data_IF_309876500538
#
_entry.id   IF_309876500538
#
_cell.length_a   1.000
_cell.length_b   1.000
_cell.length_c   1.000
_cell.angle_alpha   90.00
_cell.angle_beta   90.00
_cell.angle_gamma   90.00
#
_symmetry.space_group_name_H-M   'P 1'
#
loop_
_entity.id
_entity.type
_entity.pdbx_description
1 polymer ?
#
# COMPACT_ATOMS: atom_id res chain seq x y z
N UNK A 1 8.75 -5.51 -22.85
CA UNK A 1 8.64 -4.18 -21.97
C UNK A 1 7.89 -4.42 -20.70
N UNK A 2 7.71 -3.58 -19.95
CA UNK A 2 6.95 -4.02 -18.69
C UNK A 2 5.93 -4.61 -18.89
N UNK A 3 4.73 -4.06 -19.74
CA UNK A 3 3.20 -4.73 -19.89
C UNK A 3 3.35 -5.81 -20.68
N UNK A 4 4.59 -6.04 -21.70
CA UNK A 4 4.39 -7.69 -22.38
C UNK A 4 4.90 -8.61 -21.04
N UNK A 5 5.42 -8.52 -20.12
CA UNK A 5 5.57 -9.39 -19.25
C UNK A 5 4.17 -10.08 -18.74
N UNK A 6 2.85 -9.48 -19.12
CA UNK A 6 1.95 -10.06 -18.56
C UNK A 6 0.97 -11.00 -19.73
N UNK A 7 1.43 -10.81 -21.04
CA UNK A 7 1.32 -11.81 -22.03
C UNK A 7 1.88 -13.19 -22.27
N UNK A 8 2.71 -13.25 -21.03
CA UNK A 8 3.73 -14.23 -20.79
C UNK A 8 3.46 -14.80 -19.06
N UNK A 9 2.15 -14.24 -19.11
CA UNK A 9 2.37 -15.17 -17.58
C UNK A 9 2.41 -14.36 -16.02
N UNK A 10 2.96 -12.80 -16.18
CA UNK A 10 3.68 -12.87 -14.94
C UNK A 10 2.45 -11.74 -14.57
N UNK A 11 1.82 -12.07 -13.21
CA UNK A 11 1.21 -11.30 -12.36
C UNK A 11 1.88 -10.03 -11.37
N UNK A 12 1.14 -8.95 -11.38
CA UNK A 12 1.60 -7.46 -11.16
C UNK A 12 0.97 -7.77 -9.52
N UNK A 13 1.88 -7.83 -8.52
CA UNK A 13 1.36 -7.72 -7.31
C UNK A 13 1.13 -6.71 -6.00
N UNK A 14 1.45 -5.77 -7.23
CA UNK A 14 0.77 -3.97 -6.76
C UNK A 14 1.15 -3.49 -5.01
N UNK A 15 2.80 -3.56 -4.60
CA UNK A 15 3.15 -3.18 -3.26
C UNK A 15 2.31 -1.71 -2.62
N UNK A 16 1.79 -1.20 -1.49
CA UNK A 16 1.42 -0.59 -1.28
C UNK A 16 2.83 0.43 -0.89
N UNK A 17 4.07 0.03 -0.50
CA UNK A 17 5.26 0.68 -0.69
C UNK A 17 5.64 1.22 -1.80
N UNK A 18 5.10 0.79 -3.38
CA UNK A 18 5.20 1.54 -4.56
C UNK A 18 3.92 2.36 -4.62
N UNK A 19 3.12 2.46 -3.96
CA UNK A 19 1.72 3.00 -4.65
C UNK A 19 2.06 4.75 -3.64
N UNK A 20 2.78 4.08 -2.40
CA UNK A 20 2.77 5.39 -1.37
C UNK A 20 3.50 6.17 -2.02
N UNK A 21 4.73 6.02 -2.16
CA UNK A 21 5.87 7.09 -3.08
C UNK A 21 4.64 7.55 -4.02
N UNK A 22 4.11 7.21 -4.75
CA UNK A 22 3.45 8.29 -6.17
C UNK A 22 2.60 9.11 -5.73
N UNK A 23 1.66 8.64 -4.40
CA UNK A 23 0.62 9.87 -3.93
C UNK A 23 2.21 10.78 -2.75
N UNK A 24 2.27 10.41 -2.64
CA UNK A 24 3.88 11.38 -1.85
C UNK A 24 4.08 12.36 -2.74
N UNK A 25 4.69 11.80 -3.81
CA UNK A 25 5.00 12.80 -5.31
C UNK A 25 3.66 13.96 -5.11
N UNK A 26 2.73 13.55 -5.43
CA UNK A 26 1.69 13.93 -6.21
C UNK A 26 1.22 15.11 -4.98
N UNK A 27 1.15 14.52 -3.92
CA UNK A 27 0.84 15.74 -2.61
C UNK A 27 1.58 16.97 -2.77
N UNK A 28 3.31 16.10 -2.90
CA UNK A 28 3.91 17.15 -2.84
C UNK A 28 3.93 18.26 -3.37
N UNK A 29 4.10 17.87 -5.18
CA UNK A 29 3.72 18.75 -6.46
C UNK A 29 2.93 19.41 -6.48
N UNK A 30 1.42 19.23 -5.81
CA UNK A 30 0.18 19.58 -6.41
C UNK A 30 -0.46 19.84 -5.13
N UNK A 31 -0.14 19.75 -3.72
CA UNK A 31 -1.01 19.81 -2.81
C UNK A 31 -2.40 19.11 -3.01
N UNK A 32 -2.18 17.72 -3.39
CA UNK A 32 -3.57 17.23 -3.69
C UNK A 32 -4.50 16.15 -2.49
N UNK A 33 -5.24 16.76 -2.27
CA UNK A 33 -6.52 16.50 -1.01
C UNK A 33 -6.31 15.33 -0.97
N UNK A 34 -6.72 14.81 -1.97
CA UNK A 34 -6.93 13.27 -2.42
C UNK A 34 -5.25 12.15 -1.76
N UNK A 35 -4.43 12.44 -2.32
CA UNK A 35 -3.33 12.15 -2.40
C UNK A 35 -3.04 11.90 -0.78
N UNK A 36 -3.48 13.82 -0.31
CA UNK A 36 -3.02 13.20 1.42
C UNK A 36 -3.30 12.61 1.53
N UNK A 37 -5.48 12.52 1.73
CA UNK A 37 -6.03 11.09 2.31
C UNK A 37 -5.62 9.96 1.77
N UNK A 38 -4.80 9.64 0.77
CA UNK A 38 -4.55 8.41 0.98
C UNK A 38 -3.24 8.40 1.35
N UNK A 39 -2.20 8.91 1.31
CA UNK A 39 -0.87 8.83 2.63
C UNK A 39 -1.45 8.40 3.77
N UNK A 40 -2.72 9.27 4.33
CA UNK A 40 -3.40 8.96 5.83
C UNK A 40 -4.16 7.28 5.87
N UNK A 41 -4.43 7.02 5.09
CA UNK A 41 -4.94 5.92 4.81
C UNK A 41 -3.51 4.83 5.27
N UNK A 42 -2.24 5.26 4.36
CA UNK A 42 -1.71 4.13 4.33
C UNK A 42 -0.63 3.98 5.49
N UNK A 43 -0.74 4.86 6.14
CA UNK A 43 -0.74 5.20 7.40
C UNK A 43 -1.33 4.47 8.63
N UNK A 44 -2.17 4.26 8.19
CA UNK A 44 -3.27 3.96 9.02
C UNK A 44 -3.27 2.23 9.33
N UNK A 45 -2.55 2.06 7.94
CA UNK A 45 -2.89 0.26 7.47
C UNK A 45 -1.39 -0.25 7.90
N UNK A 46 -0.29 0.54 8.48
CA UNK A 46 0.85 -0.06 8.74
C UNK A 46 0.91 0.34 10.08
N UNK A 47 0.22 1.54 11.01
CA UNK A 47 -0.01 0.77 12.21
C UNK A 47 -0.78 -0.20 12.64
N UNK A 48 -2.01 -0.98 12.16
CA UNK A 48 -2.11 -2.01 12.41
C UNK A 48 -1.42 -2.82 12.06
N UNK A 49 -0.76 -3.33 10.76
CA UNK A 49 0.28 -4.10 10.58
C UNK A 49 1.55 -4.19 11.88
N UNK A 50 2.21 -3.04 11.81
CA UNK A 50 3.19 -2.84 13.45
C UNK A 50 2.45 -3.27 14.47
N UNK A 51 1.28 -3.24 14.76
CA UNK A 51 0.26 -4.11 16.43
C UNK A 51 0.22 -5.53 16.12
N UNK A 52 -0.10 -5.70 14.60
CA UNK A 52 -0.20 -6.95 14.50
C UNK A 52 1.10 -8.18 14.62
N UNK A 53 2.36 -7.50 14.63
CA UNK A 53 3.82 -8.39 13.78
C UNK A 53 3.40 -9.48 15.01
N UNK A 54 3.93 -8.87 16.52
CA UNK A 54 4.33 -10.27 17.15
C UNK A 54 2.85 -10.72 17.67
N UNK A 55 1.71 -11.16 16.78
CA UNK A 55 0.57 -11.92 16.78
C UNK A 55 0.80 -13.08 16.20
N UNK A 56 -0.14 -14.18 17.08
CA UNK A 56 -0.29 -15.13 15.89
C UNK A 56 -1.37 -15.06 14.65
N UNK A 57 -1.06 -16.08 13.43
CA UNK A 57 -1.12 -15.82 12.35
C UNK A 57 -2.80 -15.61 12.60
N UNK A 58 -3.42 -16.39 13.14
CA UNK A 58 -4.98 -16.51 13.40
C UNK A 58 -5.35 -15.19 13.57
N UNK A 59 -4.97 -14.47 14.57
CA UNK A 59 -5.27 -13.11 15.31
C UNK A 59 -4.51 -12.36 14.41
N UNK A 60 -3.29 -12.14 13.84
CA UNK A 60 -3.08 -11.26 12.80
C UNK A 60 -4.08 -10.96 11.48
N UNK A 61 -4.79 -12.58 10.94
CA UNK A 61 -5.85 -12.45 10.24
C UNK A 61 -6.46 -12.01 10.45
N UNK A 62 -7.40 -11.59 11.55
CA UNK A 62 -8.46 -11.41 12.01
C UNK A 62 -8.57 -9.49 12.45
N UNK A 63 -7.40 -9.01 12.52
CA UNK A 63 -7.45 -7.71 12.63
C UNK A 63 -7.29 -7.07 11.11
N UNK A 64 -6.81 -8.06 10.40
CA UNK A 64 -6.78 -7.16 8.63
C UNK A 64 -8.21 -7.07 7.92
N UNK A 65 -9.37 -7.71 8.71
CA UNK A 65 -10.65 -7.87 8.15
C UNK A 65 -11.35 -6.87 8.66
#
# INVERSE_FOLDING_TARGET
GYKAGFELGVTEIGCIAHARRKFFDLHATNKSQIAEKALRYIAALYEVEREARELEPGIRQRIRQ
#
